data_IF_307356709535
#
_entry.id   IF_307356709535
#
_cell.length_a   1.000
_cell.length_b   1.000
_cell.length_c   1.000
_cell.angle_alpha   90.00
_cell.angle_beta   90.00
_cell.angle_gamma   90.00
#
_symmetry.space_group_name_H-M   'P 1'
#
loop_
_entity.id
_entity.type
_entity.pdbx_description
1 polymer ?
2 water ?
#
# COMPACT_ATOMS: atom_id res chain seq x y z
N UNK A 1 4.53 24.37 11.07
CA UNK A 1 3.69 24.49 9.85
C UNK A 1 2.24 24.68 10.29
N UNK A 2 1.52 25.57 9.60
CA UNK A 2 0.12 25.85 9.93
C UNK A 2 -0.82 24.67 9.64
N UNK A 3 -1.90 24.60 10.41
CA UNK A 3 -2.90 23.56 10.23
C UNK A 3 -3.51 23.71 8.83
N UNK A 4 -3.64 24.97 8.42
CA UNK A 4 -4.18 25.29 7.12
C UNK A 4 -3.24 24.71 6.07
N UNK A 5 -1.96 25.02 6.21
CA UNK A 5 -0.92 24.55 5.30
C UNK A 5 -0.82 23.02 5.26
N UNK A 6 -1.16 22.37 6.37
CA UNK A 6 -1.13 20.92 6.44
C UNK A 6 -2.23 20.32 5.59
N UNK A 7 -3.44 20.85 5.74
CA UNK A 7 -4.61 20.37 4.99
C UNK A 7 -4.43 20.61 3.49
N UNK A 8 -3.89 21.78 3.18
CA UNK A 8 -3.62 22.21 1.82
C UNK A 8 -2.62 21.25 1.18
N UNK A 9 -1.46 21.11 1.81
CA UNK A 9 -0.42 20.21 1.33
C UNK A 9 -1.00 18.79 1.26
N UNK A 10 -1.86 18.47 2.21
CA UNK A 10 -2.50 17.16 2.22
C UNK A 10 -3.28 16.94 0.94
N UNK A 11 -4.07 17.95 0.55
CA UNK A 11 -4.87 17.86 -0.67
C UNK A 11 -3.99 17.81 -1.92
N UNK A 12 -2.89 18.56 -1.93
CA UNK A 12 -1.98 18.55 -3.08
C UNK A 12 -1.40 17.14 -3.30
N UNK A 13 -1.00 16.50 -2.20
CA UNK A 13 -0.45 15.16 -2.29
C UNK A 13 -1.51 14.17 -2.76
N UNK A 14 -2.74 14.32 -2.29
CA UNK A 14 -3.82 13.45 -2.73
C UNK A 14 -4.04 13.63 -4.24
N UNK A 15 -4.03 14.88 -4.70
CA UNK A 15 -4.23 15.16 -6.13
C UNK A 15 -3.11 14.54 -7.00
N UNK A 16 -1.85 14.79 -6.62
CA UNK A 16 -0.72 14.23 -7.37
C UNK A 16 -0.75 12.70 -7.37
N UNK A 17 -0.96 12.11 -6.20
CA UNK A 17 -0.99 10.65 -6.08
C UNK A 17 -2.16 10.09 -6.87
N UNK A 18 -3.31 10.76 -6.79
CA UNK A 18 -4.47 10.30 -7.54
C UNK A 18 -4.20 10.37 -9.02
N UNK A 19 -3.51 11.44 -9.43
CA UNK A 19 -3.16 11.64 -10.82
C UNK A 19 -2.22 10.51 -11.28
N UNK A 20 -1.18 10.26 -10.49
CA UNK A 20 -0.21 9.20 -10.83
C UNK A 20 -0.88 7.83 -10.87
N UNK A 21 -1.77 7.58 -9.93
CA UNK A 21 -2.46 6.30 -9.85
C UNK A 21 -3.24 5.95 -11.12
N UNK A 22 -4.04 6.90 -11.58
CA UNK A 22 -4.83 6.75 -12.78
C UNK A 22 -3.94 6.38 -13.97
N UNK A 23 -2.80 7.07 -14.09
CA UNK A 23 -1.87 6.81 -15.20
C UNK A 23 -1.27 5.42 -15.13
N UNK A 24 -0.94 4.98 -13.92
CA UNK A 24 -0.35 3.65 -13.73
C UNK A 24 -1.33 2.57 -14.13
N UNK A 25 -2.58 2.69 -13.71
CA UNK A 25 -3.59 1.68 -14.07
C UNK A 25 -3.88 1.77 -15.57
N UNK A 26 -3.85 2.98 -16.12
CA UNK A 26 -4.07 3.15 -17.56
C UNK A 26 -2.87 2.49 -18.26
N UNK A 27 -1.69 2.60 -17.63
CA UNK A 27 -0.48 1.99 -18.17
C UNK A 27 -0.65 0.47 -18.20
N UNK A 28 -1.19 -0.10 -17.12
CA UNK A 28 -1.40 -1.54 -17.09
C UNK A 28 -2.33 -1.96 -18.23
N UNK A 29 -3.41 -1.21 -18.42
CA UNK A 29 -4.36 -1.53 -19.50
C UNK A 29 -3.66 -1.47 -20.85
N UNK A 30 -2.82 -0.45 -21.03
CA UNK A 30 -2.10 -0.32 -22.28
C UNK A 30 -1.19 -1.53 -22.52
N UNK A 31 -0.45 -1.96 -21.49
CA UNK A 31 0.45 -3.12 -21.63
C UNK A 31 -0.30 -4.41 -21.91
N UNK A 32 -1.40 -4.62 -21.21
CA UNK A 32 -2.23 -5.81 -21.41
C UNK A 32 -2.64 -5.90 -22.88
N UNK A 33 -2.84 -4.75 -23.51
CA UNK A 33 -3.24 -4.70 -24.90
C UNK A 33 -2.05 -4.71 -25.86
N UNK A 34 -0.85 -4.70 -25.31
CA UNK A 34 0.33 -4.71 -26.14
C UNK A 34 0.80 -3.32 -26.55
N UNK A 35 0.17 -2.27 -26.01
CA UNK A 35 0.58 -0.89 -26.32
C UNK A 35 1.67 -0.50 -25.31
N UNK A 36 2.85 -1.05 -25.52
CA UNK A 36 3.98 -0.85 -24.63
C UNK A 36 4.55 0.54 -24.57
N UNK A 37 4.66 1.20 -25.73
CA UNK A 37 5.17 2.54 -25.79
C UNK A 37 4.28 3.44 -24.96
N UNK A 38 2.98 3.25 -25.10
CA UNK A 38 2.00 4.04 -24.35
C UNK A 38 2.11 3.72 -22.85
N UNK A 39 2.20 2.43 -22.50
CA UNK A 39 2.31 2.01 -21.10
C UNK A 39 3.54 2.64 -20.44
N UNK A 40 4.69 2.56 -21.11
CA UNK A 40 5.90 3.14 -20.56
C UNK A 40 5.81 4.64 -20.43
N UNK A 41 5.23 5.29 -21.44
CA UNK A 41 5.08 6.73 -21.38
C UNK A 41 4.25 7.16 -20.16
N UNK A 42 3.16 6.45 -19.89
CA UNK A 42 2.27 6.73 -18.74
C UNK A 42 3.02 6.54 -17.40
N UNK A 43 3.84 5.49 -17.31
CA UNK A 43 4.59 5.26 -16.08
C UNK A 43 5.60 6.41 -15.83
N UNK A 44 6.23 6.89 -16.90
CA UNK A 44 7.18 7.98 -16.76
C UNK A 44 6.45 9.21 -16.28
N UNK A 45 5.30 9.49 -16.88
CA UNK A 45 4.47 10.61 -16.46
C UNK A 45 4.10 10.45 -14.98
N UNK A 46 3.59 9.26 -14.63
CA UNK A 46 3.18 8.99 -13.26
C UNK A 46 4.36 9.18 -12.27
N UNK A 47 5.55 8.74 -12.67
CA UNK A 47 6.73 8.89 -11.82
C UNK A 47 7.06 10.36 -11.55
N UNK A 48 6.84 11.20 -12.56
CA UNK A 48 7.09 12.63 -12.42
C UNK A 48 6.11 13.26 -11.42
N UNK A 49 4.85 12.81 -11.42
CA UNK A 49 3.84 13.32 -10.47
C UNK A 49 4.20 12.85 -9.06
N UNK A 50 4.63 11.59 -8.97
CA UNK A 50 5.00 11.02 -7.67
C UNK A 50 6.18 11.77 -7.05
N UNK A 51 7.19 12.09 -7.87
CA UNK A 51 8.39 12.79 -7.40
C UNK A 51 8.06 14.10 -6.67
N UNK A 52 7.16 14.91 -7.25
CA UNK A 52 6.77 16.16 -6.61
C UNK A 52 6.05 15.94 -5.28
N UNK A 53 5.10 15.02 -5.25
CA UNK A 53 4.38 14.73 -4.02
C UNK A 53 5.34 14.07 -3.00
N UNK A 54 6.22 13.19 -3.47
CA UNK A 54 7.15 12.52 -2.56
C UNK A 54 8.14 13.46 -1.90
N UNK A 55 8.66 14.43 -2.65
CA UNK A 55 9.61 15.35 -2.03
C UNK A 55 8.90 16.23 -0.98
N UNK A 56 7.62 16.56 -1.20
CA UNK A 56 6.85 17.34 -0.22
C UNK A 56 6.79 16.51 1.06
N UNK A 57 6.46 15.23 0.90
CA UNK A 57 6.36 14.32 2.02
C UNK A 57 7.68 14.23 2.78
N UNK A 58 8.79 14.13 2.04
CA UNK A 58 10.12 14.05 2.65
C UNK A 58 10.42 15.26 3.53
N UNK A 59 10.03 16.44 3.06
CA UNK A 59 10.27 17.66 3.81
C UNK A 59 9.39 17.71 5.05
N UNK A 60 8.12 17.38 4.86
CA UNK A 60 7.15 17.37 5.95
C UNK A 60 7.63 16.45 7.06
N UNK A 61 8.04 15.23 6.70
CA UNK A 61 8.53 14.23 7.64
C UNK A 61 9.80 14.66 8.36
N UNK A 62 10.70 15.32 7.64
CA UNK A 62 11.94 15.79 8.25
C UNK A 62 11.65 16.86 9.30
N UNK A 63 10.57 17.62 9.09
CA UNK A 63 10.19 18.64 10.06
C UNK A 63 9.87 17.98 11.39
N UNK A 64 9.07 16.91 11.37
CA UNK A 64 8.75 16.23 12.63
C UNK A 64 9.98 15.63 13.27
N UNK A 65 10.85 15.03 12.46
CA UNK A 65 12.07 14.42 12.98
C UNK A 65 12.94 15.47 13.67
N UNK A 66 12.95 16.69 13.13
CA UNK A 66 13.78 17.75 13.71
C UNK A 66 13.20 18.29 15.02
N UNK A 67 11.99 17.84 15.37
CA UNK A 67 11.37 18.26 16.62
C UNK A 67 10.14 19.13 16.48
N UNK A 68 9.69 19.33 15.24
CA UNK A 68 8.51 20.15 14.99
C UNK A 68 7.20 19.36 15.12
N UNK A 69 6.26 19.93 15.86
CA UNK A 69 4.97 19.29 16.07
C UNK A 69 3.98 19.73 15.01
N UNK A 70 3.87 18.91 13.97
CA UNK A 70 2.95 19.20 12.88
C UNK A 70 1.53 19.05 13.35
N UNK A 71 0.66 20.00 12.99
CA UNK A 71 -0.74 19.96 13.38
C UNK A 71 -1.32 18.63 12.93
N UNK A 72 -2.17 18.06 13.75
CA UNK A 72 -2.82 16.81 13.40
C UNK A 72 -3.70 17.07 12.18
N UNK A 73 -3.43 16.37 11.10
CA UNK A 73 -4.19 16.56 9.87
C UNK A 73 -4.63 15.23 9.25
N UNK A 74 -5.94 15.02 9.22
CA UNK A 74 -6.52 13.82 8.65
C UNK A 74 -6.33 13.85 7.14
N UNK A 75 -6.41 15.05 6.55
CA UNK A 75 -6.24 15.22 5.10
C UNK A 75 -4.82 14.78 4.71
N UNK A 76 -3.85 15.15 5.55
CA UNK A 76 -2.44 14.78 5.31
C UNK A 76 -2.22 13.27 5.39
N UNK A 77 -2.91 12.60 6.30
CA UNK A 77 -2.76 11.14 6.43
C UNK A 77 -3.25 10.50 5.16
N UNK A 78 -4.38 11.01 4.65
CA UNK A 78 -4.91 10.48 3.42
C UNK A 78 -3.96 10.80 2.28
N UNK A 79 -3.27 11.93 2.36
CA UNK A 79 -2.31 12.30 1.33
C UNK A 79 -1.25 11.22 1.35
N UNK A 80 -0.68 11.01 2.54
CA UNK A 80 0.34 9.99 2.76
C UNK A 80 -0.12 8.62 2.27
N UNK A 81 -1.35 8.24 2.63
CA UNK A 81 -1.94 6.95 2.25
C UNK A 81 -1.96 6.70 0.73
N UNK A 82 -2.54 7.65 -0.02
CA UNK A 82 -2.61 7.54 -1.46
C UNK A 82 -1.22 7.54 -2.08
N UNK A 83 -0.36 8.44 -1.63
CA UNK A 83 0.99 8.53 -2.16
C UNK A 83 1.79 7.25 -1.99
N UNK A 84 1.82 6.73 -0.77
CA UNK A 84 2.56 5.51 -0.48
C UNK A 84 2.03 4.26 -1.17
N UNK A 85 0.70 4.15 -1.32
CA UNK A 85 0.11 3.00 -1.99
C UNK A 85 0.34 3.15 -3.50
N UNK A 86 0.32 4.38 -4.00
CA UNK A 86 0.56 4.62 -5.43
C UNK A 86 2.03 4.29 -5.76
N UNK A 87 2.94 4.57 -4.81
CA UNK A 87 4.36 4.23 -5.00
C UNK A 87 4.47 2.70 -5.07
N UNK A 88 3.75 2.01 -4.19
CA UNK A 88 3.76 0.55 -4.21
C UNK A 88 3.28 0.09 -5.61
N UNK A 89 2.22 0.71 -6.10
CA UNK A 89 1.71 0.35 -7.43
C UNK A 89 2.80 0.54 -8.48
N UNK A 90 3.55 1.64 -8.39
CA UNK A 90 4.62 1.89 -9.34
C UNK A 90 5.74 0.82 -9.30
N UNK A 91 6.09 0.36 -8.10
CA UNK A 91 7.10 -0.68 -7.92
C UNK A 91 6.63 -1.97 -8.59
N UNK A 92 5.35 -2.28 -8.44
CA UNK A 92 4.74 -3.49 -9.01
C UNK A 92 4.50 -3.39 -10.54
N UNK A 93 4.11 -2.20 -11.00
CA UNK A 93 3.81 -1.97 -12.40
C UNK A 93 4.97 -2.33 -13.31
N UNK A 94 6.18 -2.03 -12.89
CA UNK A 94 7.34 -2.33 -13.70
C UNK A 94 7.35 -3.81 -14.08
N UNK A 95 7.14 -4.67 -13.08
CA UNK A 95 7.16 -6.11 -13.31
C UNK A 95 5.95 -6.64 -14.08
N UNK A 96 4.78 -6.06 -13.86
CA UNK A 96 3.59 -6.49 -14.56
C UNK A 96 3.75 -6.19 -16.06
N UNK A 97 4.30 -5.02 -16.38
CA UNK A 97 4.54 -4.63 -17.77
C UNK A 97 5.57 -5.55 -18.40
N UNK A 98 6.64 -5.84 -17.66
CA UNK A 98 7.69 -6.71 -18.18
C UNK A 98 7.14 -8.12 -18.43
N UNK A 99 6.26 -8.59 -17.55
CA UNK A 99 5.69 -9.92 -17.74
C UNK A 99 4.82 -9.94 -19.00
N UNK A 100 4.08 -8.86 -19.21
CA UNK A 100 3.26 -8.72 -20.40
C UNK A 100 4.18 -8.66 -21.64
N UNK A 101 5.25 -7.86 -21.59
CA UNK A 101 6.20 -7.74 -22.70
C UNK A 101 6.78 -9.10 -23.07
N UNK A 102 7.21 -9.86 -22.07
CA UNK A 102 7.76 -11.19 -22.34
C UNK A 102 6.68 -12.09 -22.95
N UNK A 103 5.44 -11.93 -22.48
CA UNK A 103 4.34 -12.72 -22.99
C UNK A 103 4.03 -12.35 -24.43
N UNK A 104 4.24 -11.08 -24.76
CA UNK A 104 4.00 -10.56 -26.10
C UNK A 104 4.86 -11.28 -27.14
N UNK B 1 2.26 7.24 26.16
CA UNK B 1 3.21 7.61 25.08
C UNK B 1 3.01 9.01 24.56
N UNK B 2 4.12 9.71 24.35
CA UNK B 2 4.11 11.07 23.83
C UNK B 2 4.48 11.00 22.34
N UNK B 3 4.18 12.08 21.61
CA UNK B 3 4.46 12.15 20.20
C UNK B 3 5.89 11.74 19.86
N UNK B 4 6.85 12.13 20.71
CA UNK B 4 8.26 11.79 20.48
C UNK B 4 8.45 10.28 20.46
N UNK B 5 7.79 9.59 21.40
CA UNK B 5 7.86 8.14 21.52
C UNK B 5 7.28 7.48 20.28
N UNK B 6 6.10 7.93 19.85
CA UNK B 6 5.46 7.39 18.65
C UNK B 6 6.38 7.63 17.46
N UNK B 7 7.01 8.80 17.42
CA UNK B 7 7.92 9.16 16.33
C UNK B 7 9.12 8.21 16.29
N UNK B 8 9.76 7.98 17.43
CA UNK B 8 10.91 7.09 17.52
C UNK B 8 10.53 5.67 17.09
N UNK B 9 9.38 5.21 17.56
CA UNK B 9 8.89 3.88 17.19
C UNK B 9 8.61 3.87 15.69
N UNK B 10 8.08 4.99 15.18
CA UNK B 10 7.79 5.09 13.76
C UNK B 10 9.05 4.86 12.94
N UNK B 11 10.17 5.41 13.39
CA UNK B 11 11.45 5.25 12.69
C UNK B 11 11.86 3.79 12.69
N UNK B 12 11.61 3.12 13.82
CA UNK B 12 11.96 1.71 13.97
C UNK B 12 11.18 0.84 12.98
N UNK B 13 9.91 1.19 12.80
CA UNK B 13 9.08 0.45 11.85
C UNK B 13 9.56 0.74 10.44
N UNK B 14 9.96 1.99 10.18
CA UNK B 14 10.45 2.37 8.85
C UNK B 14 11.75 1.60 8.56
N UNK B 15 12.62 1.48 9.56
CA UNK B 15 13.89 0.76 9.42
C UNK B 15 13.67 -0.69 8.97
N UNK B 16 12.76 -1.38 9.63
CA UNK B 16 12.46 -2.76 9.29
C UNK B 16 11.66 -2.92 8.00
N UNK B 17 10.63 -2.09 7.83
CA UNK B 17 9.81 -2.15 6.64
C UNK B 17 10.62 -1.75 5.40
N UNK B 18 11.42 -0.69 5.50
CA UNK B 18 12.21 -0.24 4.37
C UNK B 18 13.18 -1.33 3.93
N UNK B 19 13.78 -1.99 4.91
CA UNK B 19 14.71 -3.10 4.67
C UNK B 19 13.98 -4.24 3.95
N UNK B 20 12.81 -4.60 4.47
CA UNK B 20 12.01 -5.69 3.88
C UNK B 20 11.56 -5.32 2.46
N UNK B 21 11.15 -4.07 2.30
CA UNK B 21 10.73 -3.57 1.00
C UNK B 21 11.90 -3.66 0.02
N UNK B 22 13.08 -3.24 0.45
CA UNK B 22 14.22 -3.31 -0.47
C UNK B 22 14.48 -4.78 -0.86
N UNK B 23 14.37 -5.69 0.11
CA UNK B 23 14.62 -7.10 -0.15
C UNK B 23 13.61 -7.70 -1.12
N UNK B 24 12.34 -7.31 -0.97
CA UNK B 24 11.29 -7.81 -1.83
C UNK B 24 11.50 -7.32 -3.27
N UNK B 25 11.83 -6.04 -3.39
CA UNK B 25 12.09 -5.44 -4.72
C UNK B 25 13.35 -6.10 -5.30
N UNK B 26 14.35 -6.37 -4.47
CA UNK B 26 15.56 -7.02 -4.97
C UNK B 26 15.22 -8.45 -5.43
N UNK B 27 14.30 -9.10 -4.72
CA UNK B 27 13.89 -10.45 -5.10
C UNK B 27 13.18 -10.42 -6.46
N UNK B 28 12.42 -9.37 -6.72
CA UNK B 28 11.75 -9.26 -8.03
C UNK B 28 12.77 -9.05 -9.14
N UNK B 29 13.80 -8.28 -8.84
CA UNK B 29 14.86 -8.02 -9.81
C UNK B 29 15.57 -9.37 -10.09
N UNK B 30 15.82 -10.12 -9.02
CA UNK B 30 16.49 -11.41 -9.14
C UNK B 30 15.68 -12.37 -10.01
N UNK B 31 14.39 -12.46 -9.73
CA UNK B 31 13.49 -13.34 -10.46
C UNK B 31 13.44 -12.90 -11.93
N UNK B 32 13.40 -11.58 -12.12
CA UNK B 32 13.36 -10.99 -13.46
C UNK B 32 14.60 -11.41 -14.24
N UNK B 33 15.71 -11.60 -13.53
CA UNK B 33 16.95 -12.03 -14.16
C UNK B 33 17.17 -13.55 -14.11
N UNK B 34 16.14 -14.31 -13.76
CA UNK B 34 16.29 -15.76 -13.72
C UNK B 34 16.96 -16.36 -12.51
N UNK B 35 17.30 -15.55 -11.51
CA UNK B 35 17.91 -16.15 -10.32
C UNK B 35 16.82 -16.37 -9.27
N UNK B 36 16.06 -17.42 -9.49
CA UNK B 36 14.95 -17.77 -8.62
C UNK B 36 15.33 -18.16 -7.21
N UNK B 37 16.50 -18.77 -7.05
CA UNK B 37 16.98 -19.18 -5.72
C UNK B 37 17.28 -17.92 -4.91
N UNK B 38 17.87 -16.92 -5.58
CA UNK B 38 18.19 -15.67 -4.88
C UNK B 38 16.88 -14.94 -4.50
N UNK B 39 15.92 -14.92 -5.42
CA UNK B 39 14.62 -14.31 -5.23
C UNK B 39 13.94 -14.90 -3.98
N UNK B 40 13.82 -16.23 -3.95
CA UNK B 40 13.20 -16.90 -2.80
C UNK B 40 13.97 -16.61 -1.53
N UNK B 41 15.29 -16.67 -1.59
CA UNK B 41 16.08 -16.39 -0.40
C UNK B 41 15.81 -14.97 0.12
N UNK B 42 15.71 -14.02 -0.79
CA UNK B 42 15.46 -12.63 -0.39
C UNK B 42 14.06 -12.46 0.22
N UNK B 43 13.07 -13.21 -0.27
CA UNK B 43 11.72 -13.10 0.28
C UNK B 43 11.72 -13.66 1.70
N UNK B 44 12.41 -14.78 1.92
CA UNK B 44 12.48 -15.38 3.24
C UNK B 44 13.09 -14.37 4.21
N UNK B 45 14.12 -13.65 3.74
CA UNK B 45 14.74 -12.64 4.57
C UNK B 45 13.79 -11.47 4.86
N UNK B 46 13.11 -10.98 3.82
CA UNK B 46 12.16 -9.87 4.00
C UNK B 46 11.10 -10.28 5.03
N UNK B 47 10.64 -11.53 4.92
CA UNK B 47 9.63 -12.05 5.83
C UNK B 47 10.01 -11.89 7.29
N UNK B 48 11.31 -12.07 7.58
CA UNK B 48 11.82 -11.95 8.94
C UNK B 48 11.77 -10.51 9.42
N UNK B 49 12.05 -9.56 8.52
CA UNK B 49 11.99 -8.16 8.88
C UNK B 49 10.53 -7.75 9.05
N UNK B 50 9.65 -8.29 8.20
CA UNK B 50 8.24 -7.95 8.32
C UNK B 50 7.64 -8.49 9.63
N UNK B 51 8.02 -9.70 10.03
CA UNK B 51 7.47 -10.30 11.25
C UNK B 51 7.76 -9.46 12.47
N UNK B 52 8.97 -8.91 12.54
CA UNK B 52 9.41 -8.08 13.64
C UNK B 52 8.54 -6.82 13.74
N UNK B 53 8.43 -6.11 12.61
CA UNK B 53 7.63 -4.87 12.55
C UNK B 53 6.15 -5.17 12.71
N UNK B 54 5.68 -6.25 12.10
CA UNK B 54 4.27 -6.59 12.19
C UNK B 54 3.81 -6.88 13.62
N UNK B 55 4.62 -7.59 14.40
CA UNK B 55 4.22 -7.89 15.77
C UNK B 55 4.16 -6.63 16.61
N UNK B 56 5.04 -5.68 16.33
CA UNK B 56 5.05 -4.41 17.05
C UNK B 56 3.77 -3.66 16.68
N UNK B 57 3.44 -3.63 15.39
CA UNK B 57 2.22 -2.94 14.97
C UNK B 57 0.99 -3.53 15.65
N UNK B 58 0.96 -4.86 15.71
CA UNK B 58 -0.13 -5.60 16.31
C UNK B 58 -0.24 -5.23 17.79
N UNK B 59 0.90 -5.11 18.46
CA UNK B 59 0.91 -4.74 19.86
C UNK B 59 0.39 -3.33 20.07
N UNK B 60 0.84 -2.41 19.23
CA UNK B 60 0.40 -1.03 19.33
C UNK B 60 -1.09 -0.85 19.08
N UNK B 61 -1.63 -1.59 18.13
CA UNK B 61 -3.05 -1.50 17.81
C UNK B 61 -3.88 -2.05 18.96
N UNK B 62 -3.38 -3.10 19.60
CA UNK B 62 -4.10 -3.70 20.72
C UNK B 62 -4.10 -2.73 21.89
N UNK B 63 -3.03 -1.94 22.02
CA UNK B 63 -2.98 -0.95 23.11
C UNK B 63 -4.14 0.04 22.96
N UNK B 64 -4.37 0.48 21.73
CA UNK B 64 -5.46 1.41 21.46
C UNK B 64 -6.80 0.74 21.62
N UNK B 65 -6.90 -0.49 21.11
CA UNK B 65 -8.14 -1.26 21.22
C UNK B 65 -8.51 -1.39 22.70
N UNK B 66 -7.50 -1.61 23.53
CA UNK B 66 -7.69 -1.76 24.97
C UNK B 66 -8.02 -0.46 25.72
N UNK B 67 -8.03 0.67 25.01
CA UNK B 67 -8.35 1.93 25.65
C UNK B 67 -7.30 3.04 25.62
N UNK B 68 -6.02 2.67 25.53
CA UNK B 68 -4.94 3.64 25.51
C UNK B 68 -4.98 4.58 24.30
N UNK B 69 -4.81 5.87 24.57
CA UNK B 69 -4.82 6.86 23.50
C UNK B 69 -3.38 7.09 23.03
N UNK B 70 -3.16 6.81 21.75
CA UNK B 70 -1.84 6.97 21.16
C UNK B 70 -1.74 8.31 20.49
N UNK B 71 -0.67 9.03 20.77
CA UNK B 71 -0.53 10.35 20.13
C UNK B 71 -0.23 10.24 18.63
N UNK B 72 -0.63 11.27 17.90
CA UNK B 72 -0.42 11.37 16.47
C UNK B 72 1.02 11.65 16.13
N UNK B 73 1.52 10.94 15.10
CA UNK B 73 2.89 11.12 14.60
C UNK B 73 2.92 10.86 13.09
N UNK B 74 3.41 11.82 12.30
CA UNK B 74 3.49 11.59 10.85
C UNK B 74 4.50 10.48 10.57
N UNK B 75 5.55 10.42 11.38
CA UNK B 75 6.56 9.40 11.22
C UNK B 75 5.98 8.01 11.45
N UNK B 76 5.12 7.90 12.47
CA UNK B 76 4.46 6.64 12.75
C UNK B 76 3.55 6.30 11.58
N UNK B 77 2.83 7.31 11.08
CA UNK B 77 1.93 7.10 9.95
C UNK B 77 2.77 6.57 8.75
N UNK B 78 3.96 7.15 8.56
CA UNK B 78 4.86 6.76 7.49
C UNK B 78 5.34 5.31 7.68
N UNK B 79 5.68 4.97 8.93
CA UNK B 79 6.11 3.62 9.23
C UNK B 79 4.98 2.61 8.93
N UNK B 80 3.77 2.91 9.40
CA UNK B 80 2.62 2.04 9.15
C UNK B 80 2.42 1.86 7.64
N UNK B 81 2.54 2.95 6.89
CA UNK B 81 2.37 2.91 5.45
C UNK B 81 3.45 2.04 4.80
N UNK B 82 4.71 2.29 5.16
CA UNK B 82 5.82 1.50 4.67
C UNK B 82 5.57 0.01 4.95
N UNK B 83 5.16 -0.30 6.19
CA UNK B 83 4.92 -1.69 6.57
C UNK B 83 3.78 -2.39 5.86
N UNK B 84 2.62 -1.73 5.84
CA UNK B 84 1.44 -2.30 5.21
C UNK B 84 1.58 -2.45 3.70
N UNK B 85 2.18 -1.48 3.02
CA UNK B 85 2.37 -1.63 1.56
C UNK B 85 3.39 -2.75 1.31
N UNK B 86 4.38 -2.84 2.20
CA UNK B 86 5.40 -3.85 2.05
C UNK B 86 4.81 -5.24 2.28
N UNK B 87 3.87 -5.34 3.22
CA UNK B 87 3.18 -6.61 3.53
C UNK B 87 2.36 -7.05 2.32
N UNK B 88 1.68 -6.10 1.68
CA UNK B 88 0.90 -6.42 0.50
C UNK B 88 1.84 -6.98 -0.57
N UNK B 89 2.94 -6.28 -0.83
CA UNK B 89 3.89 -6.77 -1.81
C UNK B 89 4.31 -8.22 -1.47
N UNK B 90 4.62 -8.48 -0.21
CA UNK B 90 5.02 -9.81 0.24
C UNK B 90 3.90 -10.84 -0.02
N UNK B 91 2.65 -10.47 0.28
CA UNK B 91 1.48 -11.34 0.10
C UNK B 91 1.29 -11.80 -1.31
N UNK B 92 1.72 -10.98 -2.27
CA UNK B 92 1.58 -11.36 -3.66
C UNK B 92 2.91 -11.65 -4.38
N UNK B 93 4.04 -11.49 -3.69
CA UNK B 93 5.30 -11.69 -4.38
C UNK B 93 5.53 -13.08 -4.92
N UNK B 94 4.95 -14.08 -4.28
CA UNK B 94 5.09 -15.45 -4.76
C UNK B 94 4.58 -15.53 -6.20
N UNK B 95 3.45 -14.88 -6.46
CA UNK B 95 2.84 -14.90 -7.79
C UNK B 95 3.65 -14.19 -8.87
N UNK B 96 4.31 -13.09 -8.53
CA UNK B 96 5.13 -12.36 -9.49
C UNK B 96 6.36 -13.22 -9.81
N UNK B 97 6.92 -13.85 -8.78
CA UNK B 97 8.08 -14.71 -8.97
C UNK B 97 7.70 -15.95 -9.81
N UNK B 98 6.60 -16.62 -9.44
CA UNK B 98 6.16 -17.79 -10.20
C UNK B 98 5.93 -17.43 -11.67
N UNK B 99 5.30 -16.28 -11.91
CA UNK B 99 5.06 -15.82 -13.27
C UNK B 99 6.35 -15.69 -14.07
N UNK B 100 7.39 -15.14 -13.44
CA UNK B 100 8.68 -15.02 -14.12
C UNK B 100 9.23 -16.42 -14.40
N UNK B 101 9.01 -17.33 -13.45
CA UNK B 101 9.50 -18.71 -13.57
C UNK B 101 8.87 -19.45 -14.75
N UNK B 102 7.56 -19.33 -14.91
CA UNK B 102 6.86 -20.01 -15.99
C UNK B 102 7.25 -19.52 -17.38
N UNK B 103 7.54 -18.23 -17.48
CA UNK B 103 7.94 -17.66 -18.76
C UNK B 103 9.42 -17.86 -19.05
N UNK B 104 10.19 -18.12 -17.99
CA UNK B 104 11.64 -18.33 -18.10
C UNK B 104 12.00 -19.83 -18.15
N UNK C 1 -16.63 13.19 15.93
CA UNK C 1 -16.57 11.87 16.62
C UNK C 1 -15.61 11.89 17.80
N UNK C 2 -15.57 10.78 18.52
CA UNK C 2 -14.64 10.61 19.64
C UNK C 2 -13.74 9.45 19.20
N UNK C 3 -12.69 9.16 19.97
CA UNK C 3 -11.77 8.08 19.63
C UNK C 3 -12.40 6.70 19.50
N UNK C 4 -13.36 6.38 20.37
CA UNK C 4 -14.03 5.08 20.36
C UNK C 4 -14.74 4.84 19.04
N UNK C 5 -15.47 5.85 18.57
CA UNK C 5 -16.20 5.77 17.30
C UNK C 5 -15.24 5.63 16.13
N UNK C 6 -14.17 6.43 16.13
CA UNK C 6 -13.17 6.35 15.07
C UNK C 6 -12.58 4.93 15.08
N UNK C 7 -12.26 4.44 16.28
CA UNK C 7 -11.72 3.11 16.47
C UNK C 7 -12.68 2.02 15.98
N UNK C 8 -13.94 2.08 16.43
CA UNK C 8 -14.92 1.07 16.00
C UNK C 8 -15.07 1.16 14.48
N UNK C 9 -15.01 2.37 13.95
CA UNK C 9 -15.08 2.55 12.50
C UNK C 9 -13.89 1.81 11.88
N UNK C 10 -12.71 1.98 12.48
CA UNK C 10 -11.51 1.32 11.98
C UNK C 10 -11.71 -0.18 11.92
N UNK C 11 -12.23 -0.75 13.00
CA UNK C 11 -12.48 -2.19 13.08
C UNK C 11 -13.41 -2.73 12.01
N UNK C 12 -14.51 -2.02 11.77
CA UNK C 12 -15.47 -2.45 10.77
C UNK C 12 -14.80 -2.44 9.40
N UNK C 13 -13.99 -1.42 9.15
CA UNK C 13 -13.29 -1.36 7.87
C UNK C 13 -12.29 -2.52 7.79
N UNK C 14 -11.51 -2.72 8.85
CA UNK C 14 -10.51 -3.81 8.88
C UNK C 14 -11.24 -5.10 8.57
N UNK C 15 -12.46 -5.21 9.08
CA UNK C 15 -13.28 -6.41 8.88
C UNK C 15 -13.54 -6.68 7.41
N UNK C 16 -14.10 -5.70 6.70
CA UNK C 16 -14.39 -5.87 5.29
C UNK C 16 -13.13 -6.01 4.46
N UNK C 17 -12.14 -5.18 4.75
CA UNK C 17 -10.86 -5.20 4.04
C UNK C 17 -10.15 -6.54 4.25
N UNK C 18 -10.26 -7.10 5.45
CA UNK C 18 -9.63 -8.38 5.73
C UNK C 18 -10.26 -9.51 4.93
N UNK C 19 -11.57 -9.49 4.80
CA UNK C 19 -12.29 -10.50 4.03
C UNK C 19 -11.91 -10.41 2.56
N UNK C 20 -11.99 -9.20 2.02
CA UNK C 20 -11.69 -8.92 0.62
C UNK C 20 -10.28 -9.35 0.30
N UNK C 21 -9.36 -9.06 1.21
CA UNK C 21 -7.95 -9.44 1.02
C UNK C 21 -7.83 -10.96 0.91
N UNK C 22 -8.46 -11.68 1.83
CA UNK C 22 -8.42 -13.14 1.84
C UNK C 22 -8.93 -13.73 0.53
N UNK C 23 -10.03 -13.20 0.03
CA UNK C 23 -10.58 -13.69 -1.21
C UNK C 23 -9.66 -13.38 -2.39
N UNK C 24 -9.04 -12.21 -2.36
CA UNK C 24 -8.11 -11.82 -3.43
C UNK C 24 -6.88 -12.74 -3.44
N UNK C 25 -6.35 -13.04 -2.26
CA UNK C 25 -5.19 -13.94 -2.18
C UNK C 25 -5.62 -15.37 -2.57
N UNK C 26 -6.83 -15.76 -2.17
CA UNK C 26 -7.36 -17.08 -2.51
C UNK C 26 -7.55 -17.10 -4.04
N UNK C 27 -8.02 -15.99 -4.60
CA UNK C 27 -8.22 -15.91 -6.05
C UNK C 27 -6.90 -16.14 -6.79
N UNK C 28 -5.83 -15.48 -6.32
CA UNK C 28 -4.51 -15.63 -6.92
C UNK C 28 -4.09 -17.09 -6.81
N UNK C 29 -4.39 -17.70 -5.68
CA UNK C 29 -4.06 -19.12 -5.47
C UNK C 29 -4.78 -19.98 -6.52
N UNK C 30 -6.06 -19.70 -6.73
CA UNK C 30 -6.88 -20.44 -7.69
C UNK C 30 -6.33 -20.26 -9.10
N UNK C 31 -6.02 -19.01 -9.45
CA UNK C 31 -5.46 -18.71 -10.76
C UNK C 31 -4.12 -19.44 -10.94
N UNK C 32 -3.34 -19.54 -9.86
CA UNK C 32 -2.06 -20.23 -9.93
C UNK C 32 -2.30 -21.71 -10.27
N UNK C 33 -3.35 -22.28 -9.71
CA UNK C 33 -3.71 -23.68 -9.93
C UNK C 33 -4.51 -23.96 -11.20
N UNK C 34 -4.75 -22.91 -11.99
CA UNK C 34 -5.49 -23.07 -13.23
C UNK C 34 -7.00 -22.99 -13.10
N UNK C 35 -7.52 -22.96 -11.87
CA UNK C 35 -8.96 -22.88 -11.67
C UNK C 35 -9.36 -21.41 -11.82
N UNK C 36 -9.39 -20.94 -13.07
CA UNK C 36 -9.72 -19.56 -13.38
C UNK C 36 -11.14 -19.12 -13.06
N UNK C 37 -12.08 -20.06 -13.08
CA UNK C 37 -13.48 -19.74 -12.79
C UNK C 37 -13.59 -19.37 -11.33
N UNK C 38 -12.99 -20.18 -10.47
CA UNK C 38 -13.00 -19.93 -9.03
C UNK C 38 -12.37 -18.56 -8.76
N UNK C 39 -11.25 -18.27 -9.43
CA UNK C 39 -10.55 -16.99 -9.25
C UNK C 39 -11.49 -15.81 -9.53
N UNK C 40 -12.18 -15.86 -10.67
CA UNK C 40 -13.10 -14.77 -11.03
C UNK C 40 -14.20 -14.63 -10.00
N UNK C 41 -14.74 -15.77 -9.57
CA UNK C 41 -15.80 -15.80 -8.57
C UNK C 41 -15.28 -15.24 -7.26
N UNK C 42 -14.05 -15.63 -6.88
CA UNK C 42 -13.48 -15.11 -5.63
C UNK C 42 -13.23 -13.60 -5.72
N UNK C 43 -12.87 -13.14 -6.91
CA UNK C 43 -12.62 -11.72 -7.11
C UNK C 43 -13.92 -10.93 -6.97
N UNK C 44 -15.02 -11.45 -7.51
CA UNK C 44 -16.30 -10.74 -7.40
C UNK C 44 -16.70 -10.65 -5.94
N UNK C 45 -16.49 -11.72 -5.19
CA UNK C 45 -16.81 -11.73 -3.77
C UNK C 45 -15.94 -10.67 -3.06
N UNK C 46 -14.68 -10.57 -3.45
CA UNK C 46 -13.79 -9.56 -2.82
C UNK C 46 -14.36 -8.19 -3.14
N UNK C 47 -14.77 -8.01 -4.39
CA UNK C 47 -15.35 -6.74 -4.82
C UNK C 47 -16.54 -6.36 -3.94
N UNK C 48 -17.32 -7.36 -3.56
CA UNK C 48 -18.49 -7.12 -2.70
C UNK C 48 -18.08 -6.58 -1.33
N UNK C 49 -17.09 -7.24 -0.70
CA UNK C 49 -16.62 -6.82 0.62
C UNK C 49 -16.11 -5.38 0.56
N UNK C 50 -15.40 -5.07 -0.51
CA UNK C 50 -14.85 -3.74 -0.69
C UNK C 50 -15.97 -2.73 -0.86
N UNK C 51 -17.00 -3.12 -1.62
CA UNK C 51 -18.14 -2.26 -1.87
C UNK C 51 -18.74 -1.70 -0.58
N UNK C 52 -18.81 -2.55 0.44
CA UNK C 52 -19.39 -2.16 1.72
C UNK C 52 -18.45 -1.45 2.69
N UNK C 53 -17.16 -1.55 2.44
CA UNK C 53 -16.19 -0.87 3.31
C UNK C 53 -16.36 0.64 3.11
N UNK C 54 -16.54 1.05 1.86
CA UNK C 54 -16.75 2.45 1.51
C UNK C 54 -18.04 2.97 2.15
N UNK C 60 -14.56 11.58 5.45
CA UNK C 60 -13.47 12.01 6.31
C UNK C 60 -12.92 13.36 5.86
N UNK C 61 -12.35 13.39 4.66
CA UNK C 61 -11.78 14.61 4.10
C UNK C 61 -12.79 15.75 4.10
N UNK C 62 -14.00 15.43 3.61
CA UNK C 62 -15.09 16.40 3.58
C UNK C 62 -15.47 16.75 5.03
N UNK C 63 -15.53 15.75 5.90
CA UNK C 63 -15.85 15.98 7.30
C UNK C 63 -14.83 16.93 7.92
N UNK C 64 -13.54 16.66 7.72
CA UNK C 64 -12.49 17.53 8.25
C UNK C 64 -12.61 18.92 7.66
N UNK C 65 -12.90 18.98 6.37
CA UNK C 65 -13.04 20.26 5.70
C UNK C 65 -14.31 20.99 6.20
N UNK C 66 -15.34 20.23 6.59
CA UNK C 66 -16.60 20.83 7.06
C UNK C 66 -16.41 21.46 8.45
N UNK C 67 -15.13 21.70 8.79
CA UNK C 67 -14.71 22.27 10.05
C UNK C 67 -13.24 22.00 10.27
N UNK C 68 -12.96 21.06 11.17
CA UNK C 68 -11.62 20.57 11.57
C UNK C 68 -11.83 19.15 12.15
N UNK C 69 -12.10 19.05 13.47
CA UNK C 69 -12.43 17.81 14.18
C UNK C 69 -11.70 16.47 13.90
N UNK C 70 -12.41 15.38 14.19
CA UNK C 70 -11.97 14.00 14.00
C UNK C 70 -10.77 13.64 14.86
N UNK C 71 -10.98 12.76 15.84
CA UNK C 71 -9.90 12.32 16.73
C UNK C 71 -8.99 11.25 16.13
N UNK C 72 -7.68 11.43 16.34
CA UNK C 72 -6.69 10.50 15.81
C UNK C 72 -6.88 9.10 16.39
N UNK C 73 -6.90 8.12 15.49
CA UNK C 73 -7.06 6.73 15.86
C UNK C 73 -6.16 5.89 14.97
N UNK C 74 -5.19 5.21 15.56
CA UNK C 74 -4.31 4.33 14.81
C UNK C 74 -5.13 3.19 14.17
N UNK C 75 -6.13 2.67 14.87
CA UNK C 75 -6.98 1.60 14.33
C UNK C 75 -7.74 2.12 13.10
N UNK C 76 -8.17 3.37 13.13
CA UNK C 76 -8.89 3.94 11.98
C UNK C 76 -7.92 4.06 10.79
N UNK C 77 -6.69 4.50 11.00
CA UNK C 77 -5.78 4.59 9.85
C UNK C 77 -5.36 3.20 9.38
N UNK C 78 -5.30 2.26 10.31
CA UNK C 78 -4.93 0.88 9.99
C UNK C 78 -6.04 0.33 9.07
N UNK C 79 -7.29 0.57 9.45
CA UNK C 79 -8.41 0.11 8.64
C UNK C 79 -8.38 0.71 7.25
N UNK C 80 -8.15 2.02 7.15
CA UNK C 80 -8.06 2.72 5.85
C UNK C 80 -6.91 2.15 5.03
N UNK C 81 -5.75 2.05 5.68
CA UNK C 81 -4.56 1.51 5.03
C UNK C 81 -4.80 0.11 4.49
N UNK C 82 -5.41 -0.73 5.31
CA UNK C 82 -5.72 -2.10 4.91
C UNK C 82 -6.65 -2.03 3.71
N UNK C 83 -7.70 -1.22 3.82
CA UNK C 83 -8.66 -1.09 2.71
C UNK C 83 -7.98 -0.65 1.41
N UNK C 84 -7.17 0.41 1.48
CA UNK C 84 -6.46 0.93 0.31
C UNK C 84 -5.48 -0.05 -0.30
N UNK C 85 -4.69 -0.72 0.53
CA UNK C 85 -3.75 -1.69 -0.03
C UNK C 85 -4.52 -2.86 -0.64
N UNK C 86 -5.66 -3.21 -0.05
CA UNK C 86 -6.49 -4.29 -0.58
C UNK C 86 -7.14 -3.89 -1.90
N UNK C 87 -7.53 -2.62 -2.01
CA UNK C 87 -8.11 -2.09 -3.24
C UNK C 87 -7.02 -2.06 -4.32
N UNK C 88 -5.78 -1.76 -3.92
CA UNK C 88 -4.67 -1.73 -4.89
C UNK C 88 -4.57 -3.12 -5.48
N UNK C 89 -4.70 -4.13 -4.63
CA UNK C 89 -4.63 -5.53 -5.07
C UNK C 89 -5.79 -5.84 -6.00
N UNK C 90 -7.00 -5.43 -5.63
CA UNK C 90 -8.17 -5.63 -6.46
C UNK C 90 -7.95 -4.94 -7.82
N UNK C 91 -7.30 -3.78 -7.79
CA UNK C 91 -7.03 -3.02 -9.01
C UNK C 91 -6.00 -3.60 -9.95
N UNK C 92 -5.24 -4.58 -9.50
CA UNK C 92 -4.25 -5.17 -10.36
C UNK C 92 -4.40 -6.68 -10.50
N UNK C 93 -5.31 -7.26 -9.72
CA UNK C 93 -5.48 -8.69 -9.77
C UNK C 93 -5.90 -9.21 -11.14
N UNK C 94 -6.62 -8.39 -11.91
CA UNK C 94 -7.03 -8.80 -13.24
C UNK C 94 -5.80 -9.15 -14.06
N UNK C 95 -4.76 -8.34 -13.93
CA UNK C 95 -3.53 -8.56 -14.67
C UNK C 95 -2.76 -9.76 -14.21
N UNK C 96 -2.67 -9.97 -12.90
CA UNK C 96 -1.97 -11.14 -12.39
C UNK C 96 -2.63 -12.41 -12.90
N UNK C 97 -3.96 -12.45 -12.83
CA UNK C 97 -4.73 -13.60 -13.31
C UNK C 97 -4.55 -13.75 -14.82
N UNK C 98 -4.68 -12.65 -15.56
CA UNK C 98 -4.50 -12.67 -17.02
C UNK C 98 -3.14 -13.23 -17.39
N UNK C 99 -2.10 -12.81 -16.68
CA UNK C 99 -0.75 -13.31 -16.95
C UNK C 99 -0.67 -14.81 -16.67
N UNK C 100 -1.45 -15.29 -15.70
CA UNK C 100 -1.45 -16.73 -15.42
C UNK C 100 -2.11 -17.46 -16.59
N UNK C 101 -3.24 -16.95 -17.08
CA UNK C 101 -3.94 -17.56 -18.23
C UNK C 101 -3.01 -17.67 -19.43
N UNK C 102 -2.46 -16.53 -19.82
CA UNK C 102 -1.55 -16.49 -20.97
C UNK C 102 -0.37 -17.43 -20.76
N UNK C 103 0.07 -17.56 -19.52
CA UNK C 103 1.19 -18.44 -19.22
C UNK C 103 0.82 -19.90 -19.39
N UNK C 104 -0.38 -20.25 -18.96
CA UNK C 104 -0.89 -21.62 -19.04
C UNK C 104 -1.23 -22.04 -20.49
#
# INVERSE_FOLDING_TARGET
MNREEMTLLGFEIVAYAGDARSKLLEALKAAENGDFAKADSLVVEAGSCIAEAHSSQTGMLAREASGEELPYSVTMMHGQLHLMTTILLKDVIHHLIELYKRGAK
MNREEMTLLGFEIVAYAGDARSKLLEALKAAENGDFAKADSLVVEAGSCIAEAHSSQTGMLAREASGEELPYSVTMMHGQLHLMTTILLKDVIHHLIELYKRGAK
MNREEMTLLGFEIVAYAGDARSKLLEALKAAENGDFAKADSLVVEAGSCIAEAHSSQTGMLAREASGEELPYSVTMMHGQLHLMTTILLKDVIHHLIELYKRGAK
#
